data_IF_649218403103
#
_entry.id   IF_649218403103
#
_cell.length_a   1.000
_cell.length_b   1.000
_cell.length_c   1.000
_cell.angle_alpha   90.00
_cell.angle_beta   90.00
_cell.angle_gamma   90.00
#
_symmetry.space_group_name_H-M   'P 1'
#
loop_
_entity.id
_entity.type
_entity.pdbx_description
1 polymer ?
#
# COMPACT_ATOMS: atom_id res chain seq x y z
N UNK A 1 -34.32 -30.78 26.78
CA UNK A 1 -33.22 -30.94 27.68
C UNK A 1 -32.13 -31.49 26.82
N UNK A 2 -32.08 -32.77 26.27
CA UNK A 2 -30.82 -33.59 25.09
C UNK A 2 -30.08 -32.02 25.21
N UNK A 3 -30.54 -31.69 23.57
CA UNK A 3 -29.63 -30.71 23.02
C UNK A 3 -28.98 -29.54 23.72
N UNK A 4 -29.45 -29.15 24.79
CA UNK A 4 -28.77 -28.15 25.60
C UNK A 4 -28.01 -28.67 26.46
N UNK A 5 -27.34 -29.68 27.01
CA UNK A 5 -26.94 -30.72 27.38
C UNK A 5 -25.63 -30.66 26.59
N UNK A 6 -25.86 -31.26 24.93
CA UNK A 6 -25.17 -31.62 24.32
C UNK A 6 -24.11 -30.17 23.88
N UNK A 7 -24.77 -29.42 23.52
CA UNK A 7 -24.23 -27.90 23.44
C UNK A 7 -23.22 -27.83 24.63
N UNK A 8 -23.62 -28.03 25.57
CA UNK A 8 -22.45 -27.52 26.82
C UNK A 8 -21.32 -28.33 26.97
N UNK A 9 -21.41 -29.67 26.89
CA UNK A 9 -20.70 -30.89 26.84
C UNK A 9 -19.60 -30.34 25.33
N UNK A 10 -20.48 -29.67 24.19
CA UNK A 10 -19.08 -29.80 23.55
C UNK A 10 -18.34 -28.48 23.67
N UNK A 11 -18.73 -27.41 23.92
CA UNK A 11 -18.39 -26.20 24.18
C UNK A 11 -17.55 -26.65 25.76
N UNK A 12 -17.57 -27.14 27.00
CA UNK A 12 -17.13 -28.10 27.84
C UNK A 12 -15.46 -28.16 27.20
N UNK A 13 -15.73 -29.64 26.29
CA UNK A 13 -14.66 -30.16 24.56
C UNK A 13 -13.89 -29.10 24.51
N UNK A 14 -14.32 -28.28 23.79
CA UNK A 14 -13.79 -26.99 22.87
C UNK A 14 -12.69 -26.60 23.79
N UNK A 15 -13.47 -25.82 25.02
CA UNK A 15 -12.68 -24.86 25.84
C UNK A 15 -11.73 -25.83 26.34
N UNK A 16 -11.63 -26.87 26.79
CA UNK A 16 -10.63 -27.81 27.51
C UNK A 16 -9.38 -27.78 26.99
N UNK A 17 -10.21 -28.49 25.48
CA UNK A 17 -8.96 -28.72 24.48
C UNK A 17 -8.25 -27.39 23.90
N UNK A 18 -8.16 -26.05 24.24
CA UNK A 18 -7.76 -25.17 23.80
C UNK A 18 -7.02 -24.39 25.05
N UNK A 19 -6.94 -24.61 26.32
CA UNK A 19 -6.90 -23.78 27.28
C UNK A 19 -5.57 -23.23 27.19
N UNK A 20 -4.47 -24.01 26.69
CA UNK A 20 -3.08 -23.48 26.36
C UNK A 20 -3.50 -22.23 25.47
N UNK A 21 -4.25 -21.72 25.00
CA UNK A 21 -4.83 -20.81 23.65
C UNK A 21 -5.15 -19.82 24.38
N UNK A 22 -5.97 -19.84 25.84
CA UNK A 22 -6.80 -19.51 26.88
C UNK A 22 -6.21 -18.46 27.64
N UNK A 23 -4.88 -18.23 27.93
CA UNK A 23 -3.99 -17.50 28.81
C UNK A 23 -4.19 -16.05 28.22
N UNK A 24 -5.25 -15.55 28.18
CA UNK A 24 -5.64 -14.09 28.54
C UNK A 24 -4.94 -13.27 29.46
N UNK A 25 -4.68 -13.95 30.91
CA UNK A 25 -3.97 -13.10 31.92
C UNK A 25 -3.17 -13.11 31.28
N UNK A 26 -1.89 -13.43 30.69
CA UNK A 26 -0.83 -13.68 30.06
C UNK A 26 -0.97 -12.51 29.13
N UNK A 27 -1.85 -12.67 28.20
CA UNK A 27 -2.18 -11.40 27.13
C UNK A 27 -2.33 -10.42 27.55
N UNK A 28 -3.08 -9.92 28.36
CA UNK A 28 -3.32 -8.88 28.91
C UNK A 28 -2.59 -8.04 29.74
N UNK A 29 -1.21 -8.94 30.80
CA UNK A 29 -0.15 -8.05 30.90
C UNK A 29 0.57 -8.04 30.11
N UNK A 30 0.43 -8.65 29.11
CA UNK A 30 1.58 -8.13 27.84
C UNK A 30 1.14 -7.08 26.89
N UNK A 31 -0.19 -6.74 27.10
CA UNK A 31 -0.70 -6.06 26.22
C UNK A 31 -0.89 -6.38 25.12
N UNK A 32 -1.33 -7.55 25.11
CA UNK A 32 -1.50 -8.27 23.36
C UNK A 32 -3.15 -7.97 23.08
N UNK A 33 -3.27 -7.89 21.86
CA UNK A 33 -4.63 -7.57 21.58
C UNK A 33 -5.22 -8.93 21.67
N UNK A 34 -6.53 -8.93 22.49
CA UNK A 34 -7.30 -10.49 22.70
C UNK A 34 -8.86 -10.04 22.18
N UNK A 35 -8.65 -10.61 20.50
CA UNK A 35 -9.94 -10.42 19.78
C UNK A 35 -10.23 -8.68 19.86
N UNK A 36 -9.82 -8.53 19.87
CA UNK A 36 -10.34 -6.54 19.62
C UNK A 36 -11.16 -6.29 18.78
N UNK A 37 -12.57 -5.60 19.16
CA UNK A 37 -13.26 -5.84 17.99
C UNK A 37 -12.56 -4.78 16.88
N UNK A 38 -11.93 -3.98 16.76
CA UNK A 38 -11.47 -3.71 15.40
C UNK A 38 -10.69 -4.45 14.63
N UNK A 39 -9.82 -5.67 15.18
CA UNK A 39 -9.96 -6.62 14.00
C UNK A 39 -10.83 -7.11 13.61
N UNK A 40 -11.74 -7.85 14.31
CA UNK A 40 -12.63 -8.47 13.71
C UNK A 40 -13.57 -7.79 12.97
N UNK A 41 -13.78 -5.96 13.59
CA UNK A 41 -14.53 -5.24 12.46
C UNK A 41 -13.53 -5.19 10.68
N UNK A 42 -12.36 -5.20 11.21
CA UNK A 42 -11.66 -4.47 9.68
C UNK A 42 -11.76 -5.90 8.90
N UNK A 43 -11.76 -6.81 9.59
CA UNK A 43 -12.19 -8.78 8.95
C UNK A 43 -13.04 -8.69 7.94
N UNK A 44 -14.33 -8.35 9.19
CA UNK A 44 -15.74 -8.19 8.68
C UNK A 44 -15.89 -7.38 7.00
N UNK A 45 -15.19 -6.04 7.56
CA UNK A 45 -15.72 -4.64 6.33
C UNK A 45 -14.59 -4.89 5.70
N UNK A 46 -13.69 -5.34 5.38
CA UNK A 46 -12.02 -5.41 4.33
C UNK A 46 -12.78 -6.59 3.90
N UNK A 47 -12.77 -7.87 4.38
CA UNK A 47 -12.79 -9.07 3.96
C UNK A 47 -14.17 -9.41 3.21
N UNK A 48 -15.35 -9.35 4.11
CA UNK A 48 -16.57 -10.36 3.93
C UNK A 48 -17.10 -9.24 2.78
N UNK A 49 -17.10 -7.96 2.88
CA UNK A 49 -18.11 -7.27 1.62
C UNK A 49 -17.35 -7.15 0.58
N UNK A 50 -16.32 -7.69 -0.19
CA UNK A 50 -15.91 -8.26 -1.25
C UNK A 50 -15.29 -9.81 -1.53
N UNK A 51 -15.15 -10.30 -0.38
CA UNK A 51 -14.35 -11.72 -1.00
C UNK A 51 -15.78 -12.75 -0.56
N UNK A 52 -16.45 -12.40 -0.34
CA UNK A 52 -17.67 -13.36 0.82
C UNK A 52 -18.78 -13.00 -0.25
N UNK A 53 -18.89 -12.24 -1.51
CA UNK A 53 -19.71 -12.26 -2.22
C UNK A 53 -20.41 -13.36 -3.19
N UNK A 54 -21.81 -13.62 -3.11
CA UNK A 54 -22.13 -15.42 -3.84
C UNK A 54 -21.83 -15.24 -5.33
N UNK A 55 -21.05 -16.49 -5.62
CA UNK A 55 -20.24 -16.23 -7.01
C UNK A 55 -19.18 -15.50 -7.24
N UNK A 56 -18.51 -15.52 -6.38
CA UNK A 56 -17.30 -14.53 -6.46
C UNK A 56 -15.85 -16.06 -6.45
N UNK A 57 -15.03 -15.56 -7.69
CA UNK A 57 -13.94 -16.68 -7.44
C UNK A 57 -12.78 -15.68 -7.62
N UNK A 58 -11.55 -16.33 -6.51
CA UNK A 58 -10.72 -15.47 -6.33
C UNK A 58 -9.85 -16.56 -6.26
N UNK A 59 -8.56 -16.35 -6.81
CA UNK A 59 -7.00 -16.59 -7.01
C UNK A 59 -6.05 -15.88 -5.88
N UNK A 60 -5.63 -16.18 -5.32
CA UNK A 60 -5.01 -15.84 -3.99
C UNK A 60 -3.92 -14.44 -4.33
N UNK A 61 -3.76 -14.23 -4.98
CA UNK A 61 -2.99 -13.04 -5.38
C UNK A 61 -4.24 -12.00 -5.87
N UNK A 62 -5.15 -12.58 -6.31
CA UNK A 62 -6.14 -11.41 -6.77
C UNK A 62 -6.50 -11.05 -4.88
N UNK A 63 -7.21 -11.54 -4.34
CA UNK A 63 -7.38 -11.70 -3.11
C UNK A 63 -6.61 -10.86 -2.46
N UNK A 64 -5.63 -10.65 -2.16
CA UNK A 64 -4.54 -10.66 -1.56
C UNK A 64 -4.72 -8.89 -2.16
N UNK A 65 -4.27 -8.48 -3.54
CA UNK A 65 -4.03 -7.56 -3.95
C UNK A 65 -5.37 -6.38 -4.07
N UNK A 66 -6.42 -7.37 -3.99
CA UNK A 66 -7.76 -6.26 -3.30
C UNK A 66 -7.93 -6.16 -2.15
N UNK A 67 -7.22 -6.93 -1.05
CA UNK A 67 -7.50 -6.93 0.19
C UNK A 67 -6.20 -5.93 0.86
N UNK A 68 -4.76 -5.37 0.01
CA UNK A 68 -4.20 -4.69 0.17
C UNK A 68 -4.93 -3.26 -0.07
N UNK A 69 -5.33 -2.91 -1.39
CA UNK A 69 -5.86 -2.23 -1.94
C UNK A 69 -6.81 -1.09 -0.80
N UNK A 70 -7.80 -2.30 -0.25
CA UNK A 70 -8.96 -1.95 0.62
C UNK A 70 -8.30 -1.30 1.54
N UNK A 71 -7.51 -1.92 2.37
CA UNK A 71 -6.60 -1.41 3.46
C UNK A 71 -6.23 0.19 3.45
N UNK A 72 -5.66 0.41 2.06
CA UNK A 72 -5.25 1.40 1.79
C UNK A 72 -6.15 2.51 2.04
N UNK A 73 -7.60 2.41 1.45
CA UNK A 73 -8.65 3.12 1.13
C UNK A 73 -9.45 2.86 2.80
N UNK A 74 -9.14 2.06 3.49
CA UNK A 74 -9.73 2.31 4.95
C UNK A 74 -8.78 3.21 5.59
N UNK A 75 -7.41 3.40 5.77
CA UNK A 75 -6.41 4.17 6.15
C UNK A 75 -6.75 5.69 5.73
N UNK A 76 -7.58 5.90 4.59
CA UNK A 76 -7.32 7.43 4.23
C UNK A 76 -6.02 7.40 3.39
N UNK A 77 -5.33 6.48 2.91
CA UNK A 77 -4.09 6.86 2.44
C UNK A 77 -4.38 6.31 0.75
N UNK A 78 -5.18 6.78 -0.03
CA UNK A 78 -5.21 6.25 -1.43
C UNK A 78 -4.79 7.18 -2.11
N UNK A 79 -4.90 8.79 -1.52
CA UNK A 79 -3.84 9.76 -2.46
C UNK A 79 -2.72 9.80 -2.46
N UNK A 80 -1.93 9.26 -1.17
CA UNK A 80 -0.48 9.40 -1.43
C UNK A 80 0.16 8.45 -1.93
N UNK A 81 -0.87 6.75 -1.77
CA UNK A 81 -0.44 6.00 -2.54
C UNK A 81 -0.47 5.61 -3.93
N UNK A 82 -1.71 6.46 -4.51
CA UNK A 82 -2.10 6.51 -5.78
C UNK A 82 -0.32 7.16 -6.65
N UNK A 83 -0.27 8.18 -6.50
CA UNK A 83 0.70 8.79 -6.59
C UNK A 83 2.58 8.14 -6.61
N UNK A 84 2.53 7.68 -5.68
CA UNK A 84 3.84 6.53 -5.76
C UNK A 84 3.70 5.85 -6.41
N UNK A 85 2.24 5.07 -6.88
CA UNK A 85 1.87 3.48 -7.82
C UNK A 85 2.24 4.42 -9.48
N UNK A 86 1.70 5.46 -9.61
CA UNK A 86 1.95 6.19 -10.65
C UNK A 86 3.19 6.51 -11.07
N UNK A 87 4.01 7.02 -9.93
CA UNK A 87 5.15 6.97 -10.43
C UNK A 87 6.19 6.04 -11.07
N UNK A 88 5.50 5.20 -9.81
CA UNK A 88 6.82 3.95 -10.26
C UNK A 88 6.63 3.12 -11.47
N UNK A 89 4.89 3.02 -11.95
CA UNK A 89 5.00 2.25 -12.95
C UNK A 89 5.34 3.67 -14.69
N UNK A 90 5.09 4.89 -14.19
CA UNK A 90 6.03 5.20 -14.85
C UNK A 90 7.66 5.12 -15.25
N UNK A 91 8.09 4.70 -14.10
CA UNK A 91 9.30 4.82 -14.91
C UNK A 91 9.71 3.55 -15.01
N UNK A 92 8.68 1.81 -14.39
CA UNK A 92 8.57 0.71 -15.47
C UNK A 92 8.43 0.85 -16.74
N UNK A 93 7.27 1.80 -16.97
CA UNK A 93 6.80 1.62 -18.58
C UNK A 93 7.82 2.93 -19.63
N UNK A 94 8.29 3.76 -18.56
CA UNK A 94 9.07 4.40 -19.81
C UNK A 94 10.82 4.40 -18.43
N UNK A 95 11.78 3.50 -18.77
CA UNK A 95 12.81 3.54 -18.52
C UNK A 95 13.06 4.66 -19.41
N UNK A 96 14.21 5.42 -18.29
CA UNK A 96 15.24 6.70 -18.83
C UNK A 96 15.68 5.99 -20.42
N UNK A 97 15.67 6.41 -21.33
CA UNK A 97 16.14 6.17 -22.33
C UNK A 97 17.63 5.73 -22.00
N UNK A 98 18.36 5.11 -22.66
CA UNK A 98 19.61 4.87 -23.07
C UNK A 98 20.20 5.88 -23.82
N UNK A 99 20.92 6.96 -23.01
CA UNK A 99 21.45 8.20 -24.13
C UNK A 99 21.89 7.49 -25.46
N UNK A 100 21.74 6.83 -26.40
CA UNK A 100 22.45 6.00 -27.60
C UNK A 100 23.44 7.42 -27.41
N UNK A 101 24.92 7.67 -27.26
CA UNK A 101 25.70 8.90 -27.43
C UNK A 101 25.94 8.61 -28.64
N UNK A 102 24.98 10.27 -29.07
CA UNK A 102 24.96 11.02 -29.98
C UNK A 102 25.84 11.33 -30.42
N UNK A 103 27.51 10.91 -30.45
CA UNK A 103 28.73 11.67 -30.52
C UNK A 103 28.53 12.18 -32.17
N UNK A 104 28.07 13.55 -31.44
CA UNK A 104 28.22 14.94 -32.64
C UNK A 104 29.82 15.11 -32.98
N UNK A 105 30.42 14.25 -33.99
CA UNK A 105 31.63 14.04 -34.30
C UNK A 105 31.18 14.01 -36.40
N UNK A 106 30.40 14.42 -36.42
CA UNK A 106 30.18 14.32 -38.31
C UNK A 106 30.25 16.31 -38.76
N UNK A 107 30.41 17.26 -38.02
CA UNK A 107 30.10 18.59 -39.02
C UNK A 107 31.56 18.62 -38.57
N UNK A 108 32.56 18.00 -39.52
CA UNK A 108 33.83 18.54 -40.48
C UNK A 108 33.57 18.19 -41.72
N UNK A 109 32.70 17.94 -42.70
CA UNK A 109 32.35 19.57 -43.30
C UNK A 109 31.42 19.99 -43.90
N UNK A 110 30.95 21.25 -43.72
CA UNK A 110 29.90 21.96 -44.96
C UNK A 110 29.94 22.87 -44.75
N UNK A 111 31.10 24.29 -45.39
CA UNK A 111 30.76 25.78 -45.28
C UNK A 111 29.86 25.64 -46.13
N UNK A 112 28.79 26.63 -45.91
CA UNK A 112 27.91 27.89 -45.96
C UNK A 112 26.52 28.72 -45.13
N UNK A 113 27.07 29.59 -44.95
CA UNK A 113 25.86 30.63 -44.81
C UNK A 113 24.67 30.58 -44.55
N UNK A 114 23.86 30.54 -43.26
CA UNK A 114 22.91 31.38 -43.30
C UNK A 114 22.07 31.49 -41.70
N UNK A 115 21.81 32.28 -41.03
CA UNK A 115 20.98 33.07 -40.28
C UNK A 115 19.87 31.96 -39.09
N UNK A 116 19.84 32.96 -37.52
CA UNK A 116 19.37 32.83 -36.88
C UNK A 116 18.57 31.88 -36.13
N UNK A 117 18.94 31.71 -34.83
CA UNK A 117 18.52 31.92 -33.61
C UNK A 117 17.11 31.72 -33.71
N UNK A 118 16.94 30.09 -33.12
CA UNK A 118 15.67 29.39 -32.80
C UNK A 118 15.95 28.61 -31.63
N UNK A 119 16.67 29.42 -30.54
CA UNK A 119 16.23 28.82 -29.24
C UNK A 119 15.16 28.19 -28.59
N UNK A 120 14.86 26.88 -28.57
CA UNK A 120 14.03 26.25 -28.24
C UNK A 120 14.10 24.99 -28.07
N UNK A 121 14.89 24.34 -26.61
CA UNK A 121 13.92 23.93 -25.46
C UNK A 121 15.06 23.13 -24.19
N UNK A 122 14.85 24.44 -23.49
CA UNK A 122 15.90 23.53 -21.88
C UNK A 122 15.00 22.59 -21.27
N UNK A 123 14.66 21.43 -21.26
CA UNK A 123 14.26 20.66 -20.54
C UNK A 123 15.78 21.17 -18.71
N UNK A 124 15.88 21.75 -18.33
CA UNK A 124 16.03 22.37 -16.72
C UNK A 124 15.20 21.25 -15.91
N UNK A 125 16.20 19.88 -16.00
CA UNK A 125 16.10 19.05 -14.86
C UNK A 125 17.44 19.58 -13.40
N UNK A 126 16.72 20.42 -11.83
CA UNK A 126 17.62 19.76 -11.29
C UNK A 126 16.71 20.31 -9.88
N UNK A 127 16.19 19.33 -8.98
CA UNK A 127 16.53 19.81 -7.36
C UNK A 127 17.01 21.20 -7.03
N UNK A 128 15.99 21.21 -5.94
CA UNK A 128 16.72 22.01 -4.84
C UNK A 128 15.33 22.11 -3.58
N UNK A 129 15.65 20.72 -3.30
CA UNK A 129 15.24 20.44 -1.89
C UNK A 129 15.97 18.97 -0.79
N UNK A 130 17.07 19.98 0.38
CA UNK A 130 16.68 19.75 1.39
C UNK A 130 17.04 21.17 2.49
N UNK A 131 16.44 21.64 2.63
CA UNK A 131 16.65 22.29 3.91
C UNK A 131 15.78 22.74 4.63
N UNK A 132 15.12 21.78 5.87
CA UNK A 132 14.37 22.86 6.74
C UNK A 132 12.98 22.15 7.54
N UNK A 133 13.23 21.04 7.95
CA UNK A 133 12.47 20.65 9.29
C UNK A 133 12.17 21.30 10.28
N UNK A 134 11.33 21.95 9.85
CA UNK A 134 10.69 23.29 11.06
C UNK A 134 9.52 22.73 11.93
N UNK A 135 9.91 22.04 12.81
CA UNK A 135 8.79 21.48 13.59
C UNK A 135 7.78 22.82 13.89
N UNK A 136 6.43 22.71 13.36
CA UNK A 136 5.64 23.54 13.93
C UNK A 136 4.31 22.97 14.99
N UNK A 137 4.63 23.33 16.38
CA UNK A 137 4.22 23.16 17.21
C UNK A 137 2.56 22.83 17.44
N UNK A 138 2.42 22.16 17.97
CA UNK A 138 0.67 21.70 18.52
C UNK A 138 0.11 23.21 19.57
N UNK A 139 -0.17 24.36 19.51
CA UNK A 139 -1.01 24.90 20.00
C UNK A 139 -2.91 24.77 19.61
N UNK A 140 -3.50 24.94 20.81
CA UNK A 140 -4.88 24.71 20.93
C UNK A 140 -5.60 25.78 20.41
N UNK A 141 -7.22 25.18 19.87
CA UNK A 141 -8.28 25.96 20.23
C UNK A 141 -9.55 25.35 20.50
#
# INVERSE_FOLDING_TARGET
MAARRDAVDACHRYLTSHLDQLRYDTALKDGWPIATGAVEGACRHLIADRLDITGARWGLHGAEAVLRLRAVVSNGDLDPYWRHHAAREHERLYPAPDQPNYDDTRHADLSSSDHLSGRIFRNRTLQSAPSGWRARGNDRG
#
